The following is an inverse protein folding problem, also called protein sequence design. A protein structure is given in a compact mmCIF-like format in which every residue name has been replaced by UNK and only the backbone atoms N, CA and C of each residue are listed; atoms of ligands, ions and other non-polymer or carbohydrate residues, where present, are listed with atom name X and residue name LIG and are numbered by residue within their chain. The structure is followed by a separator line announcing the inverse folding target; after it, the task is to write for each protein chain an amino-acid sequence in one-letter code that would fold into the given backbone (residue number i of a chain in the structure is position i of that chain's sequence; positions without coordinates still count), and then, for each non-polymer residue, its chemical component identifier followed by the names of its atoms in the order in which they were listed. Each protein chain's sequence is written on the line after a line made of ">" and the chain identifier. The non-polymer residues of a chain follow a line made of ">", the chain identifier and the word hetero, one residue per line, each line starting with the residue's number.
data_IF_357910322599
#
_entry.id   IF_357910322599
#
_cell.length_a   1.000
_cell.length_b   1.000
_cell.length_c   1.000
_cell.angle_alpha   90.00
_cell.angle_beta   90.00
_cell.angle_gamma   90.00
#
_symmetry.space_group_name_H-M   'P 1'
#
loop_
_entity.id
_entity.type
_entity.pdbx_description
1 polymer ?
#
# COMPACT_ATOMS: atom_id res chain seq x y z
N UNK A 1 -17.94 -26.47 -8.93
CA UNK A 1 -16.33 -25.64 -8.49
C UNK A 1 -16.33 -24.34 -8.93
N UNK A 2 -16.82 -23.41 -8.07
CA UNK A 2 -16.73 -21.46 -8.71
C UNK A 2 -14.86 -21.81 -9.55
N UNK A 3 -14.99 -21.35 -10.20
CA UNK A 3 -13.36 -20.94 -10.89
C UNK A 3 -13.53 -19.44 -10.21
N UNK A 4 -12.95 -19.40 -9.21
CA UNK A 4 -12.41 -18.20 -8.43
C UNK A 4 -11.17 -17.57 -9.60
N UNK A 5 -12.11 -16.63 -10.27
CA UNK A 5 -11.47 -15.81 -11.70
C UNK A 5 -10.76 -14.85 -11.03
N UNK A 6 -9.31 -15.64 -11.28
CA UNK A 6 -8.20 -14.27 -10.80
C UNK A 6 -8.42 -12.66 -11.39
N UNK A 7 -8.77 -12.21 -9.83
CA UNK A 7 -8.90 -10.86 -10.16
C UNK A 7 -7.14 -10.04 -11.13
N UNK A 8 -7.72 -9.63 -12.53
CA UNK A 8 -6.50 -9.30 -12.92
C UNK A 8 -5.83 -8.27 -12.48
N UNK A 9 -6.88 -7.48 -11.46
CA UNK A 9 -5.81 -6.43 -10.72
C UNK A 9 -4.98 -6.43 -9.68
N UNK A 10 -5.15 -7.98 -9.00
CA UNK A 10 -4.76 -8.66 -7.82
C UNK A 10 -3.29 -8.67 -7.92
N UNK A 11 -2.65 -9.32 -9.06
CA UNK A 11 -1.72 -9.48 -9.21
C UNK A 11 -0.84 -8.17 -10.53
N UNK A 12 -1.08 -7.64 -10.74
CA UNK A 12 -0.74 -6.16 -10.98
C UNK A 12 -0.56 -5.41 -9.81
N UNK A 13 -1.49 -5.67 -8.89
CA UNK A 13 -1.26 -4.75 -7.81
C UNK A 13 -0.28 -4.93 -6.73
N UNK A 14 -0.10 -6.27 -6.80
CA UNK A 14 1.21 -7.26 -5.75
C UNK A 14 2.42 -6.86 -6.35
N UNK A 15 2.45 -6.75 -7.86
CA UNK A 15 3.55 -6.81 -8.49
C UNK A 15 4.14 -4.71 -8.31
N UNK A 16 3.11 -4.02 -8.12
CA UNK A 16 3.30 -2.70 -7.93
C UNK A 16 3.40 -2.09 -6.76
N UNK A 17 3.43 -2.56 -5.37
CA UNK A 17 3.36 -2.39 -4.06
C UNK A 17 5.15 -3.25 -3.89
N UNK A 18 5.41 -4.47 -4.66
CA UNK A 18 6.41 -5.44 -4.49
C UNK A 18 7.91 -3.91 -5.04
N UNK A 19 7.37 -3.51 -6.30
CA UNK A 19 8.38 -2.30 -6.82
C UNK A 19 8.20 -1.01 -6.07
N UNK A 20 7.47 -0.49 -5.41
CA UNK A 20 7.33 0.50 -4.26
C UNK A 20 8.48 0.27 -3.55
N UNK A 21 8.20 -0.90 -2.64
CA UNK A 21 9.24 -1.52 -1.59
C UNK A 21 10.32 -1.49 -1.77
N UNK A 22 10.55 -2.53 -3.18
CA UNK A 22 11.98 -1.69 -3.64
C UNK A 22 12.64 -0.66 -3.12
N UNK A 23 11.96 0.46 -4.26
CA UNK A 23 12.37 1.61 -4.58
C UNK A 23 12.75 2.19 -2.93
N UNK A 24 11.87 2.11 -2.16
CA UNK A 24 12.02 2.45 -0.78
C UNK A 24 13.29 2.08 -0.02
N UNK A 25 13.27 0.30 -0.05
CA UNK A 25 14.45 -0.10 0.14
C UNK A 25 15.49 0.54 -0.62
N UNK A 26 15.58 0.96 -1.91
CA UNK A 26 17.05 1.11 -2.42
C UNK A 26 17.34 2.43 -1.80
N UNK A 27 15.89 3.50 -1.71
CA UNK A 27 16.70 4.75 -1.37
C UNK A 27 17.07 4.56 0.09
N UNK A 28 16.73 3.88 0.91
CA UNK A 28 17.45 3.61 2.48
C UNK A 28 19.52 3.54 2.12
N UNK A 29 19.79 2.95 0.93
CA UNK A 29 20.60 2.59 1.25
C UNK A 29 21.66 3.65 -0.01
N UNK A 30 20.60 4.69 -0.77
CA UNK A 30 21.46 5.12 -1.68
C UNK A 30 22.16 6.34 -1.09
N UNK A 31 23.26 6.42 -2.18
CA UNK A 31 24.20 7.79 -1.23
C UNK A 31 23.48 8.87 -1.94
N UNK A 32 23.60 10.23 -1.00
CA UNK A 32 23.30 11.37 -1.15
C UNK A 32 23.04 12.04 -2.30
N UNK A 33 24.13 12.07 -3.26
CA UNK A 33 24.10 12.37 -4.52
C UNK A 33 23.01 11.82 -5.48
N UNK A 34 22.92 10.93 -5.62
CA UNK A 34 21.60 10.08 -6.16
C UNK A 34 19.74 10.06 -5.39
N UNK A 35 19.85 10.78 -4.19
CA UNK A 35 18.85 10.83 -3.08
C UNK A 35 17.50 11.14 -3.95
N UNK A 36 17.45 12.49 -5.09
CA UNK A 36 16.42 13.21 -5.71
C UNK A 36 16.56 12.25 -7.03
N UNK A 37 16.99 11.31 -7.15
CA UNK A 37 16.90 9.95 -8.55
C UNK A 37 15.76 8.73 -7.65
N UNK A 38 16.34 8.25 -6.58
CA UNK A 38 15.50 7.70 -5.63
C UNK A 38 14.17 7.64 -5.43
N UNK A 39 14.02 9.29 -5.05
CA UNK A 39 12.61 9.91 -4.66
C UNK A 39 11.39 10.22 -5.36
N UNK A 40 12.33 10.54 -6.71
CA UNK A 40 11.61 9.71 -8.07
C UNK A 40 11.37 8.87 -8.58
N UNK A 41 11.62 7.72 -8.31
CA UNK A 41 11.22 6.51 -8.85
C UNK A 41 10.31 5.79 -7.78
N UNK A 42 10.65 6.59 -6.45
CA UNK A 42 9.39 5.96 -5.30
C UNK A 42 7.98 6.43 -5.63
N UNK A 43 7.80 8.02 -6.23
CA UNK A 43 6.93 8.80 -6.78
C UNK A 43 6.02 8.02 -7.71
N UNK A 44 6.96 7.60 -8.83
CA UNK A 44 6.84 7.03 -10.36
C UNK A 44 5.99 5.52 -9.81
N UNK A 45 6.76 4.83 -8.58
CA UNK A 45 5.67 3.33 -8.26
C UNK A 45 4.66 3.74 -7.17
N UNK A 46 4.87 4.77 -6.59
CA UNK A 46 3.17 5.06 -6.06
C UNK A 46 2.35 5.15 -6.81
N UNK A 47 2.50 6.16 -8.14
CA UNK A 47 1.50 6.56 -9.35
C UNK A 47 1.20 5.44 -9.83
N UNK A 48 1.96 4.46 -10.27
CA UNK A 48 1.78 3.51 -10.70
C UNK A 48 0.20 2.47 -9.67
N UNK A 49 0.68 2.09 -8.31
CA UNK A 49 -0.22 1.57 -7.20
C UNK A 49 -1.31 2.51 -7.73
N UNK A 50 -1.61 3.85 -8.10
CA UNK A 50 -2.52 4.27 -7.68
C UNK A 50 -3.17 4.32 -9.09
N UNK A 51 -2.94 4.33 -9.96
CA UNK A 51 -3.03 4.06 -11.44
C UNK A 51 -3.95 2.91 -10.92
N UNK A 52 -3.33 1.74 -10.87
CA UNK A 52 -3.98 0.59 -11.07
C UNK A 52 -5.38 0.10 -10.06
N UNK A 53 -5.55 0.61 -8.99
CA UNK A 53 -6.44 1.15 -8.16
C UNK A 53 -7.55 1.82 -9.35
N UNK A 54 -7.20 2.86 -9.15
CA UNK A 54 -8.13 3.94 -10.15
C UNK A 54 -8.80 2.88 -11.21
N UNK A 55 -7.70 2.30 -12.18
CA UNK A 55 -8.52 0.91 -13.43
C UNK A 55 -9.43 -0.13 -13.06
N UNK A 56 -8.90 -0.62 -11.29
CA UNK A 56 -9.59 -1.53 -10.88
C UNK A 56 -10.99 -1.08 -10.64
N UNK A 57 -11.30 0.21 -9.90
CA UNK A 57 -12.33 0.76 -9.32
C UNK A 57 -13.47 1.25 -10.40
N UNK A 58 -12.70 1.47 -11.57
CA UNK A 58 -13.59 1.95 -12.84
C UNK A 58 -14.17 0.76 -13.03
N UNK A 59 -13.39 -0.64 -13.20
CA UNK A 59 -13.63 -1.90 -13.88
C UNK A 59 -15.15 -2.34 -13.29
N UNK A 60 -14.43 -2.37 -11.55
CA UNK A 60 -16.17 -2.64 -11.06
C UNK A 60 -17.20 -1.87 -11.00
N UNK A 61 -17.02 -0.65 -11.61
CA UNK A 61 -18.20 0.62 -11.27
C UNK A 61 -18.12 1.01 -9.81
N UNK A 62 -16.98 0.86 -9.03
CA UNK A 62 -17.17 1.50 -7.92
C UNK A 62 -17.21 2.87 -7.52
N UNK A 63 -18.14 4.20 -7.34
CA UNK A 63 -17.89 5.56 -7.41
C UNK A 63 -16.59 6.38 -6.83
N UNK A 64 -16.02 6.76 -7.52
CA UNK A 64 -15.09 7.44 -6.81
C UNK A 64 -14.75 8.46 -5.73
N UNK A 65 -16.15 8.57 -5.16
CA UNK A 65 -16.23 9.32 -4.20
C UNK A 65 -17.05 8.40 -2.79
N UNK A 66 -16.49 6.98 -3.27
CA UNK A 66 -16.51 5.58 -2.10
C UNK A 66 -15.36 5.77 -1.53
N UNK A 67 -14.90 6.80 -0.05
CA UNK A 67 -14.55 6.35 0.96
C UNK A 67 -14.79 4.87 1.21
N UNK A 68 -13.03 4.37 0.96
CA UNK A 68 -13.56 2.82 1.57
C UNK A 68 -13.18 3.36 2.87
N UNK A 69 -13.74 2.83 4.12
CA UNK A 69 -14.33 2.97 5.48
C UNK A 69 -12.75 3.02 5.94
N UNK A 70 -12.30 3.59 6.83
CA UNK A 70 -11.01 3.24 7.24
C UNK A 70 -11.05 1.88 7.92
N UNK A 71 -10.18 0.91 7.34
CA UNK A 71 -10.10 -0.09 8.23
C UNK A 71 -9.49 -0.11 9.20
N UNK A 72 -10.23 -0.76 10.25
CA UNK A 72 -9.65 -0.64 11.44
C UNK A 72 -7.96 -0.78 11.66
N UNK A 73 -7.62 0.27 11.67
CA UNK A 73 -5.34 0.44 12.12
C UNK A 73 -5.85 -0.35 13.61
N UNK A 74 -5.83 -1.41 13.47
CA UNK A 74 -5.67 -2.45 14.96
C UNK A 74 -4.04 -2.14 15.76
N UNK A 75 -3.95 -0.28 15.69
CA UNK A 75 -2.68 0.30 15.87
C UNK A 75 -3.24 1.03 17.29
N UNK A 76 -4.44 1.53 17.43
CA UNK A 76 -4.65 2.42 18.45
C UNK A 76 -5.45 1.75 19.29
N UNK A 77 -5.60 0.21 19.75
CA UNK A 77 -6.00 -0.59 20.94
C UNK A 77 -5.13 -1.22 21.69
N UNK A 78 -3.64 -0.54 22.29
CA UNK A 78 -2.96 -0.54 23.16
C UNK A 78 -2.61 0.71 23.79
N UNK A 79 -3.78 1.53 24.67
CA UNK A 79 -3.60 2.63 25.63
C UNK A 79 -2.66 2.71 26.29
N UNK A 80 -1.77 3.20 27.12
CA UNK A 80 -1.12 2.87 28.12
C UNK A 80 -1.56 2.36 29.76
N UNK A 81 -2.76 2.18 29.25
CA UNK A 81 -3.84 1.58 30.48
C UNK A 81 -3.04 -0.14 30.87
N UNK A 82 -3.13 -0.62 29.53
CA UNK A 82 -3.01 -2.27 29.37
C UNK A 82 -1.94 -2.44 30.13
N UNK A 83 -1.06 -1.86 29.97
CA UNK A 83 0.64 -2.57 30.77
C UNK A 83 0.40 -2.54 32.07
N UNK A 84 -0.29 -1.94 32.82
CA UNK A 84 -0.52 -1.80 34.19
C UNK A 84 -1.14 -2.68 34.99
N UNK A 85 -2.02 -3.72 34.34
CA UNK A 85 -2.49 -4.75 34.88
C UNK A 85 -1.78 -6.14 34.74
N UNK A 86 -0.57 -6.26 34.04
CA UNK A 86 0.16 -7.42 33.00
C UNK A 86 1.32 -7.66 34.52
N UNK A 87 1.24 -6.58 36.50
CA UNK A 87 2.38 -6.76 37.07
C UNK A 87 1.44 -7.22 38.39
N UNK A 88 0.74 -7.88 38.69
CA UNK A 88 0.32 -8.79 40.21
C UNK A 88 0.31 -10.27 39.54
#
# INVERSE_FOLDING_TARGET
>A
MRNTAQNPWRSALDQALDQLAQAEHAFEWADAEFSDYHAYRIQAAKEQVALILRQARHAYGVPPDLQLPPGPRAVDAITAGDLAESRH
#
